data_IF_347431689549
#
_entry.id   IF_347431689549
#
_cell.length_a   1.000
_cell.length_b   1.000
_cell.length_c   1.000
_cell.angle_alpha   90.00
_cell.angle_beta   90.00
_cell.angle_gamma   90.00
#
_symmetry.space_group_name_H-M   'P 1'
#
loop_
_entity.id
_entity.type
_entity.pdbx_description
1 polymer ?
#
# COMPACT_ATOMS: atom_id res chain seq x y z
N UNK A 1 34.49 40.74 14.00
CA UNK A 1 34.38 39.80 13.19
C UNK A 1 35.62 38.57 13.66
N UNK A 2 34.96 37.12 13.39
CA UNK A 2 35.59 36.03 14.78
C UNK A 2 36.77 35.63 13.88
N UNK A 3 36.86 35.65 12.49
CA UNK A 3 38.28 35.46 11.48
C UNK A 3 37.70 33.99 11.03
N UNK A 4 36.94 33.48 11.52
CA UNK A 4 36.47 31.97 11.82
C UNK A 4 35.84 31.77 10.14
N UNK A 5 36.30 30.85 9.03
CA UNK A 5 35.30 30.73 8.14
C UNK A 5 33.52 30.35 8.32
N UNK A 6 33.14 30.78 7.82
CA UNK A 6 31.24 30.99 7.99
C UNK A 6 30.44 28.91 7.77
N UNK A 7 31.64 28.22 7.35
CA UNK A 7 31.67 27.03 7.18
C UNK A 7 31.78 26.20 8.55
N UNK A 8 32.82 26.46 9.59
CA UNK A 8 32.99 26.36 10.46
C UNK A 8 32.56 27.09 11.57
N UNK A 9 31.38 27.86 11.16
CA UNK A 9 30.98 28.23 12.70
C UNK A 9 29.48 27.86 12.89
N UNK A 10 29.24 27.57 13.78
CA UNK A 10 28.05 26.76 14.60
C UNK A 10 27.32 28.14 15.68
N UNK A 11 26.21 28.74 15.29
CA UNK A 11 25.71 29.72 16.25
C UNK A 11 24.44 28.79 17.24
N UNK A 12 24.45 29.09 18.52
CA UNK A 12 23.54 28.46 19.57
C UNK A 12 22.87 30.12 20.62
N UNK A 13 21.67 29.67 20.19
CA UNK A 13 21.14 30.31 21.14
C UNK A 13 20.71 29.38 22.14
N UNK A 14 21.21 29.76 23.68
CA UNK A 14 21.30 28.73 24.84
C UNK A 14 21.90 27.65 24.45
N UNK A 15 21.01 26.71 24.01
CA UNK A 15 21.68 25.18 23.72
C UNK A 15 21.09 24.90 22.36
N UNK A 16 20.15 25.73 21.77
CA UNK A 16 19.62 25.42 20.25
C UNK A 16 20.72 25.95 19.09
N UNK A 17 21.15 24.96 18.31
CA UNK A 17 21.50 25.38 17.51
C UNK A 17 20.51 26.32 16.44
N UNK A 18 21.05 27.51 16.18
CA UNK A 18 20.31 28.24 14.55
C UNK A 18 21.06 28.07 13.60
N UNK A 19 19.52 27.47 12.52
CA UNK A 19 20.22 27.86 11.05
C UNK A 19 20.39 29.20 10.10
N UNK A 20 20.67 29.47 9.23
CA UNK A 20 21.21 30.61 8.56
C UNK A 20 19.51 31.54 8.27
N UNK A 21 18.70 30.65 8.27
CA UNK A 21 17.07 31.38 7.85
C UNK A 21 16.48 31.21 9.19
N UNK A 22 17.29 31.24 10.36
CA UNK A 22 16.27 31.70 11.68
C UNK A 22 16.41 32.98 12.18
N UNK A 23 15.08 33.38 12.65
CA UNK A 23 15.30 34.65 13.04
C UNK A 23 15.51 34.36 14.66
N UNK A 24 16.49 35.58 15.16
CA UNK A 24 16.89 35.96 16.45
C UNK A 24 15.60 36.28 17.51
N UNK A 25 15.35 35.19 17.93
CA UNK A 25 14.48 35.84 19.30
C UNK A 25 15.22 36.64 19.89
N UNK A 26 14.58 38.12 20.66
CA UNK A 26 15.37 39.02 21.03
C UNK A 26 14.84 38.93 22.56
N UNK A 27 14.63 37.52 22.57
CA UNK A 27 14.69 36.92 24.48
C UNK A 27 15.86 35.51 24.82
N UNK A 28 16.65 35.77 23.66
CA UNK A 28 17.57 34.47 23.50
C UNK A 28 18.73 34.86 24.89
N UNK A 29 18.95 34.17 25.64
CA UNK A 29 19.68 34.99 26.70
C UNK A 29 21.29 34.97 26.67
N UNK A 30 21.74 33.96 26.02
CA UNK A 30 23.12 33.80 25.33
C UNK A 30 23.37 33.20 24.13
N UNK A 31 23.80 33.98 23.42
CA UNK A 31 24.31 33.41 21.90
C UNK A 31 26.06 32.87 22.37
N UNK A 32 26.53 31.76 21.82
CA UNK A 32 27.78 30.72 21.85
C UNK A 32 27.92 30.54 20.28
N UNK A 33 29.26 30.84 19.86
CA UNK A 33 29.77 30.63 18.54
C UNK A 33 30.79 29.24 19.05
N UNK A 34 30.07 28.59 18.16
CA UNK A 34 31.06 26.85 18.78
C UNK A 34 31.70 27.12 17.00
N UNK A 35 33.08 26.82 16.97
CA UNK A 35 34.11 26.56 15.70
C UNK A 35 34.13 24.83 15.30
N UNK A 36 33.66 24.66 14.18
CA UNK A 36 33.66 23.02 14.30
C UNK A 36 35.09 22.71 13.75
N UNK A 37 35.19 21.74 13.85
CA UNK A 37 36.30 20.82 13.16
C UNK A 37 36.99 21.46 11.34
N UNK A 38 37.42 21.94 11.30
CA UNK A 38 37.79 22.35 9.80
C UNK A 38 37.38 21.19 9.04
N UNK A 39 37.92 20.17 9.24
CA UNK A 39 37.96 19.06 8.14
C UNK A 39 36.97 18.79 8.40
N UNK A 40 36.18 18.58 9.27
CA UNK A 40 34.02 18.06 9.01
C UNK A 40 33.56 19.23 8.11
N UNK A 41 33.86 20.83 8.46
CA UNK A 41 33.49 21.86 7.54
C UNK A 41 33.83 21.23 6.08
N UNK A 42 34.86 20.91 5.83
CA UNK A 42 35.04 20.71 4.31
C UNK A 42 34.39 19.04 3.90
N UNK A 43 34.13 18.30 4.83
CA UNK A 43 33.28 17.20 4.38
C UNK A 43 31.94 17.43 4.06
N UNK A 44 31.16 18.49 5.08
CA UNK A 44 29.91 18.87 5.25
C UNK A 44 29.73 19.62 3.57
N UNK A 45 30.73 20.08 3.44
CA UNK A 45 30.35 21.08 1.98
C UNK A 45 30.70 20.07 0.47
N UNK A 46 31.39 18.99 0.82
CA UNK A 46 31.43 18.07 -0.14
C UNK A 46 30.41 17.23 0.20
N UNK A 47 29.84 16.65 0.91
CA UNK A 47 28.56 15.78 1.09
C UNK A 47 27.70 16.46 0.66
N UNK A 48 27.50 18.03 1.01
CA UNK A 48 25.76 18.30 0.54
C UNK A 48 26.01 18.74 -0.67
N UNK A 49 27.37 19.14 -1.47
CA UNK A 49 27.44 19.20 -3.00
C UNK A 49 27.48 18.39 -3.89
N UNK A 50 27.61 17.33 -3.24
CA UNK A 50 27.71 15.69 -3.60
C UNK A 50 26.42 15.33 -4.52
N UNK A 51 26.89 14.79 -6.00
CA UNK A 51 25.65 13.85 -6.31
C UNK A 51 25.55 12.58 -5.55
N UNK A 52 26.03 12.00 -5.91
CA UNK A 52 25.93 10.91 -4.63
C UNK A 52 26.26 10.82 -3.54
N UNK A 53 25.41 11.25 -1.95
CA UNK A 53 26.33 12.05 -0.88
C UNK A 53 27.08 10.61 -0.44
N UNK A 54 26.41 9.48 -0.54
CA UNK A 54 26.65 8.03 0.49
C UNK A 54 28.34 7.85 -0.58
N UNK A 55 28.22 8.04 -1.42
CA UNK A 55 30.06 7.85 -2.43
C UNK A 55 30.88 8.44 -1.70
N UNK A 56 30.90 9.54 -1.44
CA UNK A 56 31.86 10.59 -0.60
C UNK A 56 31.96 10.24 0.51
N UNK A 57 30.51 9.89 1.52
CA UNK A 57 30.90 9.34 2.89
C UNK A 57 31.54 8.17 2.95
N UNK A 58 31.52 7.28 1.93
CA UNK A 58 32.56 6.08 1.37
C UNK A 58 34.20 6.35 1.84
N UNK A 59 34.57 7.56 1.26
CA UNK A 59 35.91 7.96 0.86
C UNK A 59 36.21 8.80 2.04
N UNK A 60 35.44 9.21 3.17
CA UNK A 60 35.52 10.25 4.43
C UNK A 60 36.49 9.09 5.07
N UNK A 61 37.76 10.23 5.85
CA UNK A 61 37.96 9.07 6.58
C UNK A 61 37.45 8.64 8.00
N UNK A 62 37.80 7.36 8.42
CA UNK A 62 36.82 6.90 9.71
C UNK A 62 36.44 8.05 10.97
N UNK A 63 37.52 8.66 11.27
CA UNK A 63 37.08 9.90 12.33
C UNK A 63 36.19 10.72 12.24
N UNK A 64 35.79 10.74 10.72
CA UNK A 64 35.33 11.68 10.02
C UNK A 64 33.51 11.22 9.73
N UNK A 65 33.48 9.79 9.70
CA UNK A 65 32.40 8.81 9.81
C UNK A 65 31.45 9.07 11.12
N UNK A 66 32.48 8.77 11.59
CA UNK A 66 31.82 9.22 13.37
C UNK A 66 31.15 10.06 13.71
N UNK A 67 31.34 11.28 13.18
CA UNK A 67 30.83 12.53 12.95
C UNK A 67 29.05 12.42 13.13
N UNK A 68 28.64 12.78 13.83
CA UNK A 68 26.53 12.71 14.02
C UNK A 68 26.64 13.56 12.79
N UNK A 69 27.12 14.74 12.72
CA UNK A 69 26.43 15.91 12.16
C UNK A 69 27.15 15.60 10.17
N UNK A 70 27.55 14.79 10.09
CA UNK A 70 28.73 14.08 8.85
C UNK A 70 27.35 13.25 8.35
N UNK A 71 26.87 12.39 9.69
CA UNK A 71 25.35 11.31 9.11
C UNK A 71 24.41 11.98 8.57
N UNK A 72 24.50 12.76 9.86
CA UNK A 72 22.74 13.75 9.49
C UNK A 72 22.68 14.06 7.94
N UNK A 73 23.64 15.06 7.36
CA UNK A 73 23.54 15.53 5.95
C UNK A 73 23.89 14.34 4.97
N UNK A 74 24.24 13.18 5.26
CA UNK A 74 24.14 12.00 4.20
C UNK A 74 22.65 11.99 4.09
N UNK A 75 22.61 11.22 5.62
CA UNK A 75 20.59 10.73 5.30
C UNK A 75 19.47 11.82 4.86
N UNK A 76 20.37 13.27 4.98
CA UNK A 76 18.68 14.11 4.80
C UNK A 76 18.63 14.19 3.42
N UNK A 77 20.19 13.93 2.79
CA UNK A 77 20.07 14.04 1.19
C UNK A 77 19.39 12.90 0.34
N UNK A 78 19.46 11.58 1.17
CA UNK A 78 19.38 10.27 1.03
C UNK A 78 19.10 8.98 1.66
N UNK A 79 17.98 9.05 2.64
CA UNK A 79 17.45 8.51 3.44
C UNK A 79 18.38 6.95 3.29
N UNK A 80 18.32 6.06 2.39
CA UNK A 80 18.75 5.21 2.38
C UNK A 80 20.28 4.81 2.69
N UNK A 81 21.19 5.84 2.59
CA UNK A 81 22.17 5.66 3.02
C UNK A 81 22.79 5.25 4.40
N UNK A 82 21.65 5.82 5.72
CA UNK A 82 21.39 4.65 6.35
C UNK A 82 22.33 3.31 6.69
N UNK A 83 22.59 2.90 5.50
CA UNK A 83 23.14 1.13 5.27
C UNK A 83 24.57 1.79 5.14
N UNK A 84 24.99 2.48 5.11
CA UNK A 84 26.51 2.62 5.11
C UNK A 84 27.14 3.48 6.32
N UNK A 85 26.19 3.89 6.93
CA UNK A 85 26.67 4.80 8.48
C UNK A 85 27.25 3.82 9.42
N UNK A 86 28.09 3.98 10.43
CA UNK A 86 28.58 3.53 11.64
C UNK A 86 27.04 2.83 12.17
N UNK A 87 27.44 1.79 13.09
CA UNK A 87 26.38 1.33 13.74
C UNK A 87 25.89 2.28 15.29
N UNK A 88 26.55 2.83 15.56
CA UNK A 88 25.99 3.62 16.59
C UNK A 88 25.48 5.14 16.00
N UNK A 89 25.41 5.16 14.51
CA UNK A 89 24.59 6.11 14.19
C UNK A 89 23.07 5.10 13.59
N UNK A 90 23.56 4.10 13.32
CA UNK A 90 21.86 3.15 13.22
C UNK A 90 21.37 3.16 14.21
N UNK A 91 21.49 2.93 15.28
CA UNK A 91 21.31 3.30 16.78
C UNK A 91 20.78 4.82 17.38
N UNK A 92 21.20 5.84 16.20
CA UNK A 92 20.69 7.11 16.57
C UNK A 92 19.46 7.45 16.23
N UNK A 93 18.53 8.12 17.20
CA UNK A 93 17.30 7.84 16.95
C UNK A 93 16.85 9.43 15.74
N UNK A 94 17.86 10.39 15.90
CA UNK A 94 17.64 11.47 15.46
C UNK A 94 18.13 11.39 13.89
N UNK A 95 19.08 10.95 13.32
CA UNK A 95 19.85 10.65 12.36
C UNK A 95 18.91 9.09 11.66
N UNK A 96 18.24 8.24 12.67
CA UNK A 96 17.27 7.38 11.67
C UNK A 96 16.19 7.78 11.46
N UNK A 97 15.17 8.59 12.26
CA UNK A 97 13.97 9.51 11.86
C UNK A 97 14.07 10.63 11.02
N UNK A 98 15.67 11.05 10.68
CA UNK A 98 15.94 11.87 9.06
C UNK A 98 16.11 10.56 8.53
N UNK A 99 16.44 9.60 8.40
CA UNK A 99 16.38 9.26 7.43
C UNK A 99 14.80 8.21 6.65
N UNK A 100 14.29 7.51 7.86
CA UNK A 100 12.88 7.15 7.55
C UNK A 100 12.04 8.39 7.18
N UNK A 101 12.08 9.43 7.23
CA UNK A 101 11.56 10.75 7.21
C UNK A 101 11.29 10.51 5.02
N UNK A 102 12.80 10.98 4.91
CA UNK A 102 13.02 10.47 3.45
C UNK A 102 12.83 9.48 2.70
N UNK A 103 13.19 8.22 3.05
CA UNK A 103 13.48 7.14 2.67
C UNK A 103 12.67 5.86 3.39
N UNK A 104 11.33 5.60 3.80
CA UNK A 104 10.58 4.60 4.66
C UNK A 104 11.34 3.50 4.98
N UNK A 105 11.56 2.62 3.98
CA UNK A 105 12.28 1.58 3.88
C UNK A 105 13.78 1.46 4.60
N UNK A 106 14.54 2.29 4.65
CA UNK A 106 15.70 3.13 5.72
C UNK A 106 15.19 2.21 7.01
N UNK A 107 14.52 1.65 7.45
CA UNK A 107 14.13 1.25 8.56
C UNK A 107 14.86 0.03 9.15
N UNK A 108 14.95 -0.80 7.72
CA UNK A 108 15.30 -2.34 7.67
C UNK A 108 17.11 -2.02 8.05
N UNK A 109 17.66 -1.00 8.32
CA UNK A 109 19.18 -0.65 8.48
C UNK A 109 19.15 0.26 9.99
N UNK A 110 18.26 0.40 11.04
CA UNK A 110 18.22 0.98 12.17
C UNK A 110 18.49 -0.27 12.55
N UNK A 111 18.95 0.30 14.20
CA UNK A 111 19.31 -0.90 15.08
C UNK A 111 18.18 -1.36 15.76
N UNK A 112 18.30 -2.83 16.21
CA UNK A 112 16.90 -3.21 16.44
C UNK A 112 15.71 -2.35 17.50
N UNK A 113 16.87 -1.57 18.45
CA UNK A 113 16.00 -1.00 19.50
C UNK A 113 15.10 0.26 19.10
N UNK A 114 15.83 0.59 17.42
CA UNK A 114 14.85 1.68 17.11
C UNK A 114 13.66 0.98 15.89
N UNK A 115 14.37 -0.02 15.36
CA UNK A 115 13.45 -0.94 14.66
C UNK A 115 12.11 -1.15 16.01
N UNK A 116 12.12 -0.99 17.16
CA UNK A 116 11.32 -1.32 18.30
C UNK A 116 10.65 -0.13 18.81
N UNK A 117 10.87 0.80 18.12
CA UNK A 117 10.66 2.15 18.51
C UNK A 117 9.19 2.75 18.05
N UNK A 118 8.39 2.90 18.60
CA UNK A 118 7.04 3.35 18.02
C UNK A 118 7.05 4.75 17.22
N UNK A 119 7.53 5.75 17.43
CA UNK A 119 7.59 7.16 16.89
C UNK A 119 8.43 6.73 15.62
N UNK A 120 9.45 5.78 15.08
CA UNK A 120 10.26 6.09 14.70
C UNK A 120 9.70 5.20 13.55
N UNK A 121 9.40 3.75 14.31
CA UNK A 121 8.31 2.88 13.38
C UNK A 121 7.04 4.00 12.26
N UNK A 122 6.21 4.25 13.13
CA UNK A 122 5.57 5.36 12.88
C UNK A 122 6.01 6.57 11.46
N UNK A 123 7.01 6.64 12.03
CA UNK A 123 7.24 7.86 10.65
C UNK A 123 7.63 7.13 9.08
N UNK A 124 8.57 5.94 9.73
CA UNK A 124 8.83 5.16 8.42
C UNK A 124 7.27 4.45 7.76
N UNK A 125 6.61 3.64 8.45
CA UNK A 125 5.23 3.44 7.82
C UNK A 125 4.56 4.36 7.15
N UNK A 126 3.99 5.70 7.98
CA UNK A 126 3.90 6.73 7.24
C UNK A 126 4.16 6.97 5.84
N UNK A 127 5.63 7.10 5.52
CA UNK A 127 6.21 7.41 4.46
C UNK A 127 5.94 6.20 3.23
N UNK A 128 6.37 5.22 3.97
CA UNK A 128 6.06 3.91 3.41
C UNK A 128 5.55 2.66 3.98
N UNK A 129 4.93 2.47 3.56
CA UNK A 129 3.93 1.28 4.24
C UNK A 129 4.56 -0.36 4.53
N UNK A 130 5.35 -0.48 3.23
CA UNK A 130 6.41 -1.42 3.24
C UNK A 130 7.59 -1.49 4.33
N UNK A 131 7.58 -0.46 5.13
CA UNK A 131 8.50 0.02 6.25
C UNK A 131 8.02 -1.04 7.51
N UNK A 132 7.11 -1.48 7.72
CA UNK A 132 6.64 -2.49 8.57
C UNK A 132 7.03 -4.07 8.66
N UNK A 133 7.85 -4.16 7.46
CA UNK A 133 8.65 -5.37 7.34
C UNK A 133 9.83 -5.61 7.99
N UNK A 134 10.21 -4.12 8.50
CA UNK A 134 11.24 -3.96 9.65
C UNK A 134 11.73 -4.10 10.97
N UNK A 135 10.03 -3.30 11.14
CA UNK A 135 9.68 -3.54 12.52
C UNK A 135 9.68 -4.48 13.55
N UNK A 136 9.86 -4.06 14.79
CA UNK A 136 9.85 -5.35 15.50
C UNK A 136 7.96 -6.38 15.86
N UNK A 137 8.52 -7.64 15.89
CA UNK A 137 6.94 -8.33 16.15
C UNK A 137 5.95 -7.88 17.43
N UNK A 138 6.64 -7.17 18.16
CA UNK A 138 5.49 -6.16 18.95
C UNK A 138 4.83 -5.37 17.94
N UNK A 139 5.57 -4.96 17.34
CA UNK A 139 4.61 -3.34 16.48
C UNK A 139 4.10 -3.90 15.29
N UNK A 140 4.84 -5.19 14.93
CA UNK A 140 3.90 -5.48 13.78
C UNK A 140 2.56 -6.30 14.16
N UNK A 141 2.30 -6.20 15.53
CA UNK A 141 1.03 -6.49 16.29
C UNK A 141 0.65 -5.64 16.76
N UNK A 142 0.81 -4.04 16.42
CA UNK A 142 0.44 -2.65 17.08
C UNK A 142 -0.58 -2.44 16.06
N UNK A 143 -2.13 -2.68 16.64
CA UNK A 143 -3.09 -1.93 15.26
C UNK A 143 -2.66 -0.74 14.76
N UNK A 144 -2.23 -0.02 15.39
CA UNK A 144 -2.48 1.62 15.70
C UNK A 144 -1.23 1.64 14.16
N UNK A 145 -0.35 0.89 14.66
CA UNK A 145 1.38 0.87 13.12
C UNK A 145 0.95 0.12 12.16
N UNK A 146 -0.09 -0.77 12.44
CA UNK A 146 -0.85 -1.51 11.15
C UNK A 146 -1.53 -0.45 10.39
N UNK A 147 -2.20 -0.37 11.03
CA UNK A 147 -3.63 0.12 10.35
C UNK A 147 -2.98 1.93 9.23
N UNK A 148 -1.73 2.64 10.20
CA UNK A 148 -0.80 3.13 9.47
C UNK A 148 -0.73 2.92 8.15
N UNK A 149 0.46 1.69 8.36
CA UNK A 149 1.07 0.92 6.92
C UNK A 149 0.11 1.04 5.99
N UNK A 150 -1.15 0.66 6.33
CA UNK A 150 -1.89 -0.40 5.47
C UNK A 150 -2.63 0.79 4.66
N UNK A 151 -3.15 1.84 5.34
CA UNK A 151 -3.39 3.35 4.94
C UNK A 151 -2.43 3.83 3.48
N UNK A 152 -0.86 4.16 3.97
CA UNK A 152 -0.27 4.42 3.18
C UNK A 152 -0.12 2.98 2.09
N UNK A 153 -0.24 1.84 2.14
CA UNK A 153 0.14 0.79 0.78
C UNK A 153 -0.76 -0.20 1.74
N UNK A 154 -2.06 -0.80 1.03
CA UNK A 154 -2.92 -1.80 1.34
C UNK A 154 -2.32 -3.13 1.26
N UNK A 155 -1.05 -3.40 0.86
CA UNK A 155 -0.61 -4.75 0.95
C UNK A 155 0.56 -4.61 2.19
N UNK A 156 1.07 -3.34 2.76
CA UNK A 156 1.59 -4.05 4.22
C UNK A 156 1.20 -4.65 4.93
N UNK A 157 -0.26 -5.11 4.91
CA UNK A 157 -0.92 -5.88 5.36
C UNK A 157 -0.13 -7.23 5.28
N UNK A 158 0.54 -7.66 4.66
CA UNK A 158 1.41 -8.92 4.70
C UNK A 158 2.41 -9.71 5.70
N UNK A 159 2.35 -8.31 6.29
CA UNK A 159 3.48 -7.77 7.32
C UNK A 159 2.75 -7.76 8.95
N UNK A 160 1.73 -7.61 8.44
CA UNK A 160 1.12 -7.49 9.97
C UNK A 160 1.11 -8.71 10.57
N UNK A 161 0.91 -9.10 12.10
CA UNK A 161 0.52 -10.31 12.91
C UNK A 161 -0.69 -11.14 12.82
N UNK A 162 -0.87 -12.66 12.77
CA UNK A 162 -1.92 -13.38 12.28
C UNK A 162 -2.77 -12.84 12.78
N UNK A 163 -3.51 -12.66 14.02
CA UNK A 163 -4.06 -11.87 14.53
C UNK A 163 -4.52 -10.45 13.52
N UNK A 164 -3.63 -9.62 13.26
CA UNK A 164 -4.71 -8.20 12.64
C UNK A 164 -4.47 -8.93 11.19
N UNK A 165 -3.95 -9.84 10.52
CA UNK A 165 -4.67 -10.12 9.42
C UNK A 165 -5.87 -11.10 9.47
N UNK A 166 -6.52 -11.16 10.07
CA UNK A 166 -7.81 -11.75 11.08
C UNK A 166 -8.97 -10.52 11.21
N UNK A 167 -8.40 -9.00 11.98
CA UNK A 167 -9.27 -8.41 11.85
C UNK A 167 -10.13 -7.29 10.90
N UNK A 168 -11.43 -7.49 10.52
CA UNK A 168 -11.80 -7.12 9.62
C UNK A 168 -11.83 -5.62 9.25
N UNK A 169 -11.47 -4.79 10.20
CA UNK A 169 -11.48 -3.74 9.79
C UNK A 169 -9.95 -3.29 9.33
N UNK A 170 -8.81 -3.78 10.03
CA UNK A 170 -7.68 -3.71 8.96
C UNK A 170 -8.13 -4.20 7.98
N UNK A 171 -8.30 -5.67 7.19
CA UNK A 171 -8.50 -6.07 6.20
C UNK A 171 -9.34 -5.51 5.13
N UNK A 172 -10.44 -4.59 5.73
CA UNK A 172 -11.27 -3.83 5.08
C UNK A 172 -10.41 -2.39 4.46
N UNK A 173 -9.70 -1.95 5.10
CA UNK A 173 -8.63 -0.84 5.25
C UNK A 173 -8.02 -1.22 3.63
N UNK A 174 -7.45 -2.45 4.41
CA UNK A 174 -6.24 -2.97 3.51
C UNK A 174 -6.61 -3.13 1.78
N UNK A 175 -8.01 -3.65 1.77
CA UNK A 175 -8.22 -3.75 0.21
C UNK A 175 -9.02 -2.52 0.00
N UNK A 176 -9.43 -1.54 0.44
CA UNK A 176 -9.81 -0.31 0.06
C UNK A 176 -8.90 0.17 -0.56
N UNK A 177 -7.61 0.17 -0.29
CA UNK A 177 -6.41 0.80 -1.15
C UNK A 177 -5.54 -0.36 -1.99
N UNK A 178 -5.73 -1.73 -2.07
CA UNK A 178 -5.29 -2.66 -2.69
C UNK A 178 -6.06 -3.65 -2.62
N UNK A 179 -6.69 -3.75 -3.66
CA UNK A 179 -7.70 -5.50 -3.61
C UNK A 179 -7.09 -7.03 -3.28
N UNK A 180 -5.78 -6.72 -4.01
CA UNK A 180 -4.67 -7.82 -3.76
C UNK A 180 -4.01 -7.98 -2.39
N UNK A 181 -4.52 -6.78 -1.38
CA UNK A 181 -3.84 -7.17 0.09
C UNK A 181 -4.75 -8.41 0.80
N UNK A 182 -6.15 -8.69 0.19
CA UNK A 182 -7.12 -9.65 0.58
C UNK A 182 -5.94 -11.11 -0.02
N UNK A 183 -5.13 -10.90 -0.91
CA UNK A 183 -4.26 -12.23 -1.07
C UNK A 183 -3.23 -12.54 0.72
N UNK A 184 -3.29 -11.61 1.74
CA UNK A 184 -2.51 -12.00 3.07
C UNK A 184 -3.40 -11.61 4.11
N UNK A 185 -4.52 -11.66 3.60
CA UNK A 185 -5.87 -11.79 4.96
C UNK A 185 -5.35 -13.04 5.18
N UNK A 186 -6.49 -13.78 6.45
CA UNK A 186 -6.24 -14.68 6.80
C UNK A 186 -7.30 -15.67 6.51
N UNK A 187 -7.17 -16.76 6.43
CA UNK A 187 -8.55 -17.74 5.20
C UNK A 187 -9.63 -18.03 6.43
N UNK A 188 -9.61 -16.91 7.79
CA UNK A 188 -10.87 -17.33 8.64
C UNK A 188 -11.56 -15.78 7.89
N UNK A 189 -11.14 -14.92 7.33
CA UNK A 189 -11.81 -13.43 6.54
C UNK A 189 -12.22 -13.23 5.89
N UNK A 190 -11.61 -14.53 4.92
CA UNK A 190 -11.86 -14.62 3.38
C UNK A 190 -12.94 -15.72 3.52
N UNK A 191 -13.01 -16.59 4.50
CA UNK A 191 -14.05 -17.77 4.72
C UNK A 191 -15.66 -16.82 5.65
N UNK A 192 -15.74 -15.76 5.96
CA UNK A 192 -16.93 -15.16 6.72
C UNK A 192 -17.30 -14.36 5.58
N UNK A 193 -18.46 -14.71 5.51
CA UNK A 193 -19.46 -14.63 4.67
C UNK A 193 -19.99 -13.02 4.85
N UNK A 194 -20.13 -12.01 5.95
CA UNK A 194 -20.49 -11.11 6.39
C UNK A 194 -19.42 -9.80 5.96
N UNK A 195 -18.24 -10.75 5.92
CA UNK A 195 -17.36 -9.35 5.86
C UNK A 195 -16.73 -9.38 3.90
N UNK A 196 -16.72 -10.87 3.49
CA UNK A 196 -16.63 -10.82 2.39
C UNK A 196 -17.98 -10.18 1.59
N UNK A 197 -19.14 -10.12 1.88
CA UNK A 197 -20.44 -8.96 1.10
C UNK A 197 -20.23 -7.91 1.23
N UNK A 198 -19.48 -7.16 2.46
CA UNK A 198 -18.95 -5.96 2.44
C UNK A 198 -17.84 -5.84 1.29
N UNK A 199 -16.66 -6.59 1.11
CA UNK A 199 -16.08 -6.04 0.50
C UNK A 199 -16.47 -6.38 -1.05
N UNK A 200 -16.91 -7.41 -1.58
CA UNK A 200 -17.99 -7.60 -2.50
C UNK A 200 -18.86 -6.13 -3.35
N UNK A 201 -19.63 -5.70 -1.95
CA UNK A 201 -20.30 -4.88 -2.78
C UNK A 201 -19.52 -3.50 -2.37
N UNK A 202 -18.39 -3.18 -2.09
CA UNK A 202 -17.83 -2.28 -2.50
C UNK A 202 -16.74 -2.38 -3.69
N UNK A 203 -15.83 -3.63 -3.78
CA UNK A 203 -15.18 -4.59 -4.73
C UNK A 203 -15.60 -5.34 -5.41
N UNK A 204 -16.43 -5.80 -6.19
CA UNK A 204 -16.75 -7.25 -6.67
C UNK A 204 -15.22 -8.25 -7.24
N UNK A 205 -14.38 -7.72 -7.50
CA UNK A 205 -13.10 -8.22 -7.65
C UNK A 205 -12.64 -9.21 -5.96
N UNK A 206 -13.25 -9.10 -5.16
CA UNK A 206 -12.65 -9.35 -3.83
C UNK A 206 -13.44 -10.88 -4.02
N UNK A 207 -14.22 -11.71 -4.76
CA UNK A 207 -14.63 -12.29 -4.57
C UNK A 207 -13.37 -13.40 -5.19
N UNK A 208 -12.54 -13.01 -5.93
CA UNK A 208 -11.14 -13.74 -6.50
C UNK A 208 -10.66 -14.40 -4.98
N UNK A 209 -10.42 -13.61 -4.62
CA UNK A 209 -9.96 -13.81 -2.64
C UNK A 209 -10.68 -14.68 -1.66
N UNK A 210 -12.02 -14.97 -1.85
CA UNK A 210 -13.09 -15.67 -0.93
C UNK A 210 -12.62 -16.95 -0.79
N UNK A 211 -12.95 -17.91 -0.07
CA UNK A 211 -12.89 -18.75 -0.06
C UNK A 211 -13.62 -19.72 -0.98
N UNK A 212 -13.50 -21.28 -1.29
CA UNK A 212 -13.97 -22.32 -2.12
C UNK A 212 -15.18 -22.41 -2.01
N UNK A 213 -15.76 -22.40 -0.80
CA UNK A 213 -17.20 -21.99 -0.19
C UNK A 213 -17.88 -21.15 -0.63
N UNK A 214 -17.69 -19.68 -0.25
CA UNK A 214 -18.22 -18.60 -0.34
C UNK A 214 -18.10 -18.00 -2.14
N UNK A 215 -17.19 -19.17 -2.48
CA UNK A 215 -17.05 -18.79 -4.15
C UNK A 215 -18.14 -20.06 -4.85
N UNK A 216 -18.91 -20.63 -3.78
CA UNK A 216 -20.17 -21.24 -4.15
C UNK A 216 -21.15 -21.14 -3.84
N UNK A 217 -21.15 -19.67 -3.25
CA UNK A 217 -22.52 -18.99 -2.85
C UNK A 217 -23.19 -17.89 -3.52
N UNK A 218 -24.52 -19.12 -3.57
CA UNK A 218 -25.34 -17.67 -4.72
C UNK A 218 -25.44 -16.33 -4.45
N UNK A 219 -25.81 -16.31 -3.00
CA UNK A 219 -26.54 -15.09 -2.55
C UNK A 219 -25.26 -14.13 -2.76
N UNK A 220 -23.84 -14.36 -2.10
CA UNK A 220 -22.84 -13.79 -2.47
C UNK A 220 -22.57 -13.70 -3.87
N UNK A 221 -22.63 -14.13 -4.91
CA UNK A 221 -22.19 -13.83 -6.36
C UNK A 221 -23.49 -13.28 -6.54
N UNK A 222 -24.74 -13.72 -6.59
CA UNK A 222 -25.77 -12.53 -7.43
C UNK A 222 -25.48 -11.48 -7.11
N UNK A 223 -25.53 -10.76 -5.79
CA UNK A 223 -24.85 -9.45 -6.18
C UNK A 223 -23.94 -9.07 -6.29
N UNK A 224 -22.72 -9.66 -6.45
CA UNK A 224 -21.44 -9.12 -7.11
C UNK A 224 -21.58 -8.89 -8.48
N UNK A 225 -22.73 -9.80 -8.86
CA UNK A 225 -22.66 -9.65 -10.69
C UNK A 225 -23.83 -8.71 -10.67
N UNK A 226 -24.79 -8.14 -10.01
CA UNK A 226 -25.55 -6.60 -9.93
C UNK A 226 -24.56 -5.95 -10.32
N UNK A 227 -23.16 -5.37 -9.57
CA UNK A 227 -22.44 -4.58 -9.87
C UNK A 227 -21.39 -4.59 -11.12
N UNK A 228 -21.07 -5.86 -11.52
CA UNK A 228 -19.71 -6.57 -12.44
C UNK A 228 -20.16 -7.62 -12.47
N UNK A 229 -20.87 -7.82 -13.46
CA UNK A 229 -20.76 -9.35 -14.18
C UNK A 229 -19.36 -10.36 -14.73
N UNK A 230 -18.47 -9.53 -14.38
CA UNK A 230 -17.04 -10.03 -14.89
C UNK A 230 -16.86 -11.24 -13.59
N UNK A 231 -17.56 -10.81 -12.12
CA UNK A 231 -16.96 -11.96 -11.15
C UNK A 231 -17.62 -13.31 -11.53
N UNK A 232 -18.33 -14.10 -12.47
CA UNK A 232 -18.58 -14.78 -12.61
C UNK A 232 -17.72 -15.33 -13.33
N UNK A 233 -16.74 -14.98 -13.82
CA UNK A 233 -15.45 -16.00 -13.84
C UNK A 233 -14.67 -16.23 -12.63
N UNK A 234 -14.91 -15.73 -11.31
CA UNK A 234 -14.45 -16.35 -10.12
C UNK A 234 -15.49 -17.02 -9.35
N UNK A 235 -16.44 -17.49 -9.44
CA UNK A 235 -17.76 -18.72 -9.47
C UNK A 235 -16.83 -19.98 -10.20
N UNK A 236 -17.06 -20.65 -9.01
CA UNK A 236 -16.38 -22.57 -9.51
C UNK A 236 -17.31 -23.09 -10.87
N UNK A 237 -16.21 -23.78 -11.64
CA UNK A 237 -16.22 -24.26 -12.53
C UNK A 237 -18.07 -24.96 -12.67
N UNK A 238 -18.43 -25.58 -11.85
CA UNK A 238 -19.57 -26.71 -11.39
C UNK A 238 -21.08 -25.14 -11.24
N UNK A 239 -20.61 -24.22 -11.06
CA UNK A 239 -21.91 -22.95 -10.96
C UNK A 239 -21.86 -22.40 -12.32
N UNK A 240 -20.62 -21.78 -12.92
CA UNK A 240 -20.56 -21.48 -14.17
C UNK A 240 -21.75 -22.15 -14.82
N UNK A 241 -21.38 -23.72 -14.97
CA UNK A 241 -22.32 -24.73 -15.73
C UNK A 241 -23.72 -25.02 -14.87
N UNK A 242 -23.76 -24.47 -14.04
CA UNK A 242 -25.29 -24.15 -13.78
C UNK A 242 -26.20 -23.51 -14.07
N UNK A 243 -27.07 -24.12 -14.55
CA UNK A 243 -28.46 -23.43 -15.97
C UNK A 243 -29.49 -22.41 -14.78
N UNK A 244 -29.80 -22.85 -13.59
CA UNK A 244 -30.72 -21.85 -12.64
C UNK A 244 -29.90 -20.83 -12.48
N UNK A 245 -28.58 -20.96 -11.86
CA UNK A 245 -27.85 -20.12 -11.37
C UNK A 245 -27.79 -18.95 -12.38
N UNK A 246 -26.93 -19.25 -13.58
CA UNK A 246 -26.81 -18.42 -14.81
C UNK A 246 -27.97 -17.55 -15.28
N UNK A 247 -29.28 -18.44 -15.12
CA UNK A 247 -30.82 -17.79 -15.51
C UNK A 247 -30.96 -16.49 -14.10
N UNK A 248 -30.76 -16.66 -13.01
CA UNK A 248 -30.60 -15.65 -12.01
C UNK A 248 -29.10 -14.54 -12.48
N UNK A 249 -28.35 -14.99 -12.68
CA UNK A 249 -26.77 -14.03 -12.91
C UNK A 249 -27.37 -13.34 -13.72
N UNK A 250 -28.06 -13.67 -15.16
CA UNK A 250 -27.89 -12.91 -16.59
C UNK A 250 -29.50 -12.16 -15.90
N UNK A 251 -30.53 -12.34 -15.11
CA UNK A 251 -31.63 -11.41 -14.81
C UNK A 251 -31.08 -10.33 -14.41
N UNK A 252 -29.97 -10.52 -13.30
CA UNK A 252 -29.16 -9.67 -12.32
C UNK A 252 -28.18 -8.60 -13.76
N UNK A 253 -28.01 -9.00 -14.34
CA UNK A 253 -27.10 -8.70 -15.11
C UNK A 253 -26.71 -9.30 -16.68
N UNK A 254 -27.52 -8.77 -17.57
CA UNK A 254 -27.09 -9.96 -18.88
C UNK A 254 -26.13 -10.21 -19.51
N UNK A 255 -24.87 -9.54 -19.18
CA UNK A 255 -23.62 -9.54 -19.24
C UNK A 255 -23.01 -10.29 -18.93
N UNK A 256 -23.78 -11.23 -17.79
CA UNK A 256 -22.69 -12.20 -17.02
C UNK A 256 -23.08 -13.23 -18.17
N UNK A 257 -23.56 -13.39 -19.47
CA UNK A 257 -23.68 -14.46 -20.45
C UNK A 257 -22.30 -15.08 -20.59
N UNK A 258 -21.51 -13.48 -21.15
CA UNK A 258 -19.80 -13.60 -21.29
C UNK A 258 -19.41 -14.95 -20.43
N UNK A 259 -19.40 -15.27 -19.16
CA UNK A 259 -18.70 -15.55 -18.51
C UNK A 259 -19.57 -17.05 -18.02
N UNK A 260 -20.92 -17.12 -18.82
CA UNK A 260 -21.25 -18.85 -18.63
C UNK A 260 -20.27 -20.05 -19.84
N UNK A 261 -20.50 -21.02 -19.15
CA UNK A 261 -19.98 -21.98 -19.99
C UNK A 261 -20.52 -21.81 -21.51
N UNK A 262 -19.69 -22.48 -22.50
CA UNK A 262 -20.08 -22.80 -23.73
C UNK A 262 -21.43 -23.32 -23.86
N UNK A 263 -22.13 -24.19 -23.28
CA UNK A 263 -23.19 -25.06 -23.46
C UNK A 263 -24.01 -24.36 -23.19
N UNK A 264 -24.20 -22.68 -21.90
CA UNK A 264 -24.92 -22.16 -21.51
C UNK A 264 -25.49 -20.84 -22.46
N UNK A 265 -24.57 -20.99 -22.71
CA UNK A 265 -24.36 -19.42 -23.79
C UNK A 265 -25.10 -19.89 -25.19
N UNK A 266 -25.69 -20.99 -25.55
CA UNK A 266 -25.91 -21.65 -25.97
C UNK A 266 -27.31 -21.89 -25.87
N UNK A 267 -27.73 -21.73 -24.50
CA UNK A 267 -28.99 -22.49 -24.19
C UNK A 267 -30.36 -21.10 -24.30
N UNK A 268 -31.36 -21.66 -24.97
CA UNK A 268 -32.39 -20.84 -25.32
C UNK A 268 -32.84 -19.91 -23.76
N UNK A 269 -32.93 -20.81 -23.19
CA UNK A 269 -33.58 -20.13 -22.06
C UNK A 269 -32.45 -18.89 -21.31
N UNK A 270 -31.79 -19.21 -21.03
CA UNK A 270 -30.56 -18.52 -20.36
C UNK A 270 -30.30 -16.97 -21.73
N UNK A 271 -30.10 -17.49 -23.00
CA UNK A 271 -29.80 -16.42 -23.78
C UNK A 271 -30.90 -15.29 -23.91
N UNK A 272 -32.03 -16.08 -23.52
CA UNK A 272 -33.37 -15.19 -23.83
C UNK A 272 -33.97 -14.01 -22.52
N UNK A 273 -33.23 -14.50 -21.05
CA UNK A 273 -33.44 -13.81 -19.97
C UNK A 273 -31.99 -12.86 -20.32
N UNK A 274 -30.95 -13.34 -20.70
CA UNK A 274 -29.93 -12.58 -20.71
C UNK A 274 -30.30 -11.07 -21.81
N UNK A 275 -30.80 -11.39 -23.15
CA UNK A 275 -31.29 -10.31 -24.08
C UNK A 275 -32.55 -9.45 -23.55
N UNK A 276 -33.57 -10.22 -22.72
CA UNK A 276 -34.27 -9.48 -22.04
C UNK A 276 -33.89 -8.35 -21.02
N UNK A 277 -33.06 -8.86 -20.61
CA UNK A 277 -32.52 -7.90 -19.81
C UNK A 277 -31.33 -6.42 -20.42
N UNK A 278 -30.71 -7.23 -21.40
CA UNK A 278 -29.82 -6.31 -21.96
C UNK A 278 -29.52 -6.70 -23.19
N UNK A 279 -30.45 -5.98 -24.44
CA UNK A 279 -30.29 -6.67 -25.95
C UNK A 279 -28.95 -6.49 -26.23
N UNK A 280 -27.75 -6.05 -25.67
CA UNK A 280 -26.77 -6.60 -26.37
C UNK A 280 -26.00 -7.54 -25.53
N UNK A 281 -26.42 -8.36 -25.32
CA UNK A 281 -25.54 -9.55 -24.64
C UNK A 281 -26.25 -10.69 -25.64
N UNK A 282 -26.81 -10.34 -26.82
CA UNK A 282 -26.73 -11.81 -27.58
C UNK A 282 -25.68 -11.39 -28.23
N UNK A 283 -24.72 -10.86 -28.22
CA UNK A 283 -23.06 -10.90 -28.74
C UNK A 283 -22.50 -11.93 -28.30
N UNK A 284 -22.77 -12.76 -27.16
CA UNK A 284 -22.32 -13.72 -26.60
C UNK A 284 -22.75 -14.63 -26.56
N UNK A 285 -23.75 -14.64 -27.38
CA UNK A 285 -24.74 -16.27 -27.85
C UNK A 285 -23.85 -16.91 -29.41
N UNK A 286 -24.38 -17.55 -29.18
CA UNK A 286 -23.40 -18.53 -30.72
C UNK A 286 -24.59 -18.35 -32.17
N UNK A 287 -23.81 -17.81 -32.97
CA UNK A 287 -24.37 -17.12 -34.18
C UNK A 287 -25.51 -17.82 -34.64
N UNK A 288 -26.12 -19.23 -34.49
CA UNK A 288 -27.24 -19.41 -34.83
C UNK A 288 -28.48 -19.28 -33.38
N UNK A 289 -28.06 -19.23 -32.68
CA UNK A 289 -29.66 -18.51 -31.61
C UNK A 289 -29.60 -17.03 -31.29
N UNK A 290 -28.31 -16.76 -32.09
CA UNK A 290 -28.86 -14.98 -32.37
C UNK A 290 -29.93 -14.17 -32.90
N UNK A 291 -30.42 -15.06 -34.29
CA UNK A 291 -31.45 -14.91 -34.73
C UNK A 291 -32.61 -15.08 -34.15
N UNK A 292 -32.94 -16.08 -33.07
CA UNK A 292 -34.09 -16.14 -32.34
C UNK A 292 -34.21 -15.64 -31.14
N UNK A 293 -33.19 -15.15 -30.55
CA UNK A 293 -33.47 -14.52 -29.31
C UNK A 293 -33.60 -12.72 -30.07
N UNK A 294 -33.17 -12.89 -30.96
CA UNK A 294 -33.68 -11.46 -31.80
C UNK A 294 -35.14 -11.33 -31.85
N UNK A 295 -35.87 -12.10 -32.65
CA UNK A 295 -37.17 -12.27 -33.05
C UNK A 295 -38.13 -12.18 -31.90
N UNK A 296 -37.34 -12.96 -30.89
CA UNK A 296 -38.07 -12.80 -29.27
C UNK A 296 -38.34 -11.54 -28.93
N UNK A 297 -36.94 -10.93 -28.56
CA UNK A 297 -36.99 -9.84 -27.62
C UNK A 297 -37.04 -8.44 -28.26
N UNK A 298 -36.92 -8.19 -29.50
CA UNK A 298 -37.36 -6.92 -29.82
C UNK A 298 -38.43 -7.11 -30.10
N UNK A 299 -39.65 -5.89 -29.24
CA UNK A 299 -41.09 -5.51 -29.93
C UNK A 299 -41.33 -5.64 -31.51
N UNK A 300 -42.36 -5.92 -31.90
CA UNK A 300 -42.30 -5.82 -33.47
C UNK A 300 -42.82 -4.30 -33.60
N UNK A 301 -41.94 -2.81 -33.06
CA UNK A 301 -42.15 -1.59 -33.65
C UNK A 301 -40.65 -1.29 -33.97
N UNK A 302 -39.48 -2.07 -33.87
CA UNK A 302 -38.02 -1.58 -33.67
C UNK A 302 -37.48 -2.53 -35.20
N UNK A 303 -38.31 -2.88 -36.08
CA UNK A 303 -37.66 -3.78 -37.29
C UNK A 303 -37.96 -2.89 -38.66
N UNK A 304 -36.78 -1.71 -38.23
CA UNK A 304 -37.07 -0.80 -39.80
C UNK A 304 -35.77 -0.68 -39.89
#
# INVERSE_FOLDING_TARGET
>A
MTGVPRREQRILADTTELKDTDELDSDAAHLSLLVRNPECAIWLERIQNAEFPQDEFKRAPEHIKEHREISLAVVARHGFSLKVLPEEMCDDKEVVLCAVQQTGTALAHASANLRANQEVVLAAVKQHGAALEAASEELKADRNVVLTAVNSQGRALRFASEELRADPAIVSTAASKDIGALAFASKEILANKDVMLRLVQHNPSALRHASEDLQKDWGLLLQAVKQDPSVVKHASKELRANREFMCLAVEQNGFALEYAVKALRNDPKVLLAAVEQQCQAFQYAHPGLQEIAWKTAVPAGYAN
#
